data_IF_162032407440
#
_entry.id   IF_162032407440
#
_cell.length_a   1.000
_cell.length_b   1.000
_cell.length_c   1.000
_cell.angle_alpha   90.00
_cell.angle_beta   90.00
_cell.angle_gamma   90.00
#
_symmetry.space_group_name_H-M   'P 1'
#
loop_
_entity.id
_entity.type
_entity.pdbx_description
1 polymer ?
#
# COMPACT_ATOMS: atom_id res chain seq x y z
N UNK A 1 8.89 56.73 52.48
CA UNK A 1 9.32 55.79 50.73
C UNK A 1 9.98 54.43 51.08
N UNK A 2 8.56 53.45 50.63
CA UNK A 2 9.04 51.92 50.67
C UNK A 2 9.60 51.62 49.29
N UNK A 3 10.91 50.55 49.15
CA UNK A 3 11.50 50.07 47.85
C UNK A 3 10.41 49.35 47.24
N UNK A 4 10.05 49.14 45.86
CA UNK A 4 9.90 48.03 45.65
C UNK A 4 9.97 46.06 46.22
N UNK A 5 9.97 45.44 46.03
CA UNK A 5 10.74 44.16 45.83
C UNK A 5 10.39 43.75 44.67
N UNK A 6 11.65 43.23 43.61
CA UNK A 6 11.92 43.01 42.44
C UNK A 6 11.56 41.38 43.09
N UNK A 7 10.33 40.58 42.37
CA UNK A 7 9.87 39.44 42.38
C UNK A 7 10.22 38.99 40.72
N UNK A 8 11.77 38.92 40.60
CA UNK A 8 12.19 38.57 39.15
C UNK A 8 12.03 37.29 38.76
N UNK A 9 10.85 36.07 38.60
CA UNK A 9 10.89 35.10 38.14
C UNK A 9 12.13 34.13 36.99
N UNK A 10 13.27 33.79 36.96
CA UNK A 10 14.34 33.30 35.86
C UNK A 10 13.22 32.93 34.87
N UNK A 11 13.65 33.74 34.05
CA UNK A 11 12.87 33.17 32.55
C UNK A 11 13.30 31.36 32.47
N UNK A 12 12.03 30.88 32.01
CA UNK A 12 12.62 29.46 31.78
C UNK A 12 13.09 29.35 30.27
N UNK A 13 14.16 28.80 29.94
CA UNK A 13 14.92 28.84 29.13
C UNK A 13 14.56 27.52 28.39
N UNK A 14 14.11 27.69 27.17
CA UNK A 14 13.61 26.38 25.79
C UNK A 14 14.51 25.39 25.97
N UNK A 15 14.19 24.31 26.70
CA UNK A 15 15.05 23.04 26.61
C UNK A 15 14.30 22.51 24.98
N UNK A 16 14.98 22.98 24.08
CA UNK A 16 14.45 22.37 22.81
C UNK A 16 14.51 21.15 22.34
N UNK A 17 16.80 20.93 22.71
CA UNK A 17 17.03 19.89 21.75
C UNK A 17 16.76 18.71 22.65
N UNK A 18 16.18 18.29 23.93
CA UNK A 18 15.67 17.15 24.36
C UNK A 18 14.41 16.38 23.49
N UNK A 19 13.52 17.04 23.75
CA UNK A 19 11.81 16.79 23.06
C UNK A 19 12.03 16.42 21.90
N UNK A 20 13.43 17.04 21.17
CA UNK A 20 13.16 16.73 19.34
C UNK A 20 13.68 15.18 19.44
N UNK A 21 15.13 15.02 20.27
CA UNK A 21 15.56 13.67 20.38
C UNK A 21 14.68 12.44 20.47
N UNK A 22 14.09 13.40 21.76
CA UNK A 22 12.97 12.24 22.53
C UNK A 22 11.45 11.88 21.54
N UNK A 23 11.27 12.60 20.37
CA UNK A 23 10.23 13.22 19.53
C UNK A 23 11.47 12.03 18.32
N UNK A 24 12.31 11.84 17.85
CA UNK A 24 12.75 11.24 17.29
C UNK A 24 13.21 9.43 17.69
N UNK A 25 13.43 9.45 18.68
CA UNK A 25 13.36 8.15 19.35
C UNK A 25 12.05 7.60 19.36
N UNK A 26 10.76 8.07 19.79
CA UNK A 26 9.42 7.42 20.10
C UNK A 26 9.16 7.26 18.09
N UNK A 27 9.51 8.32 17.25
CA UNK A 27 9.31 7.93 15.86
C UNK A 27 9.95 6.70 15.48
N UNK A 28 11.56 6.46 15.68
CA UNK A 28 11.67 5.42 15.01
C UNK A 28 11.53 3.84 15.74
N UNK A 29 11.01 3.89 17.03
CA UNK A 29 10.31 2.82 18.32
C UNK A 29 8.96 2.40 17.19
N UNK A 30 8.24 3.39 16.99
CA UNK A 30 7.02 3.02 16.03
C UNK A 30 7.00 2.68 14.46
N UNK A 31 7.92 2.81 14.21
CA UNK A 31 8.31 2.54 12.63
C UNK A 31 8.87 1.55 12.95
N UNK A 32 9.51 0.90 13.83
CA UNK A 32 10.13 -0.66 13.95
C UNK A 32 8.66 -1.73 14.62
N UNK A 33 7.90 -1.03 15.20
CA UNK A 33 6.70 -1.86 15.79
C UNK A 33 5.60 -2.33 14.30
N UNK A 34 5.60 -1.04 14.14
CA UNK A 34 4.76 -1.28 12.54
C UNK A 34 5.32 -2.67 11.31
N UNK A 35 6.52 -2.25 11.82
CA UNK A 35 7.43 -3.05 10.32
C UNK A 35 7.25 -4.46 11.05
N UNK A 36 7.54 -4.57 12.51
CA UNK A 36 6.91 -5.95 12.84
C UNK A 36 6.32 -6.74 12.47
N UNK A 37 5.04 -6.12 13.19
CA UNK A 37 3.19 -6.25 13.01
C UNK A 37 3.24 -6.68 11.11
N UNK A 38 3.43 -5.84 10.30
CA UNK A 38 3.30 -6.30 9.33
C UNK A 38 4.11 -7.38 8.44
N UNK A 39 5.50 -7.59 8.88
CA UNK A 39 6.05 -8.89 8.87
C UNK A 39 5.43 -9.85 9.00
N UNK A 40 5.36 -10.39 10.69
CA UNK A 40 4.45 -11.42 11.10
C UNK A 40 3.48 -11.37 10.49
N UNK A 41 2.39 -10.40 10.11
CA UNK A 41 1.28 -10.85 9.17
C UNK A 41 1.57 -11.26 7.92
N UNK A 42 2.08 -10.75 7.21
CA UNK A 42 3.30 -11.66 5.99
C UNK A 42 3.36 -13.51 6.17
N UNK A 43 4.12 -13.65 7.46
CA UNK A 43 4.32 -14.56 7.42
C UNK A 43 3.15 -15.37 7.92
N UNK A 44 1.91 -14.88 8.77
CA UNK A 44 0.62 -15.66 9.54
C UNK A 44 0.29 -16.25 7.94
N UNK A 45 0.08 -15.52 6.63
CA UNK A 45 -0.57 -15.49 5.55
C UNK A 45 0.41 -16.80 4.94
N UNK A 46 1.40 -16.90 5.22
CA UNK A 46 2.03 -17.72 4.65
C UNK A 46 1.82 -19.27 5.02
N UNK A 47 1.06 -19.18 6.49
CA UNK A 47 0.60 -20.19 6.99
C UNK A 47 -0.57 -20.80 6.77
N UNK A 48 -1.55 -19.61 6.63
CA UNK A 48 -2.86 -19.38 5.73
C UNK A 48 -2.92 -19.91 4.90
N UNK A 49 -2.41 -19.79 3.88
CA UNK A 49 -2.14 -20.27 2.52
C UNK A 49 -1.65 -22.26 2.79
N UNK A 50 -1.43 -22.89 3.47
CA UNK A 50 -1.28 -24.41 3.85
C UNK A 50 -2.10 -24.74 4.23
N UNK A 51 -3.44 -24.38 4.81
CA UNK A 51 -4.74 -24.72 5.23
C UNK A 51 -5.96 -23.88 5.23
N UNK A 52 -6.21 -23.30 3.78
CA UNK A 52 -6.91 -22.18 2.97
C UNK A 52 -8.72 -22.35 3.95
N UNK A 53 -8.97 -21.26 4.78
CA UNK A 53 -10.26 -20.92 4.94
C UNK A 53 -11.09 -20.35 3.82
N UNK A 54 -11.91 -20.94 3.44
CA UNK A 54 -13.42 -20.32 2.78
C UNK A 54 -13.13 -18.84 2.17
N UNK A 55 -13.00 -18.07 3.05
CA UNK A 55 -12.39 -16.50 3.10
C UNK A 55 -11.35 -16.12 2.42
N UNK A 56 -9.96 -17.23 2.67
CA UNK A 56 -8.99 -17.01 2.28
C UNK A 56 -8.75 -17.26 0.78
N UNK A 57 -10.00 -18.70 0.18
CA UNK A 57 -9.97 -18.83 -1.26
C UNK A 57 -10.68 -17.38 -2.03
N UNK A 58 -11.54 -17.03 -1.11
CA UNK A 58 -12.72 -16.09 -1.67
C UNK A 58 -11.51 -14.57 -2.32
N UNK A 59 -10.71 -14.30 -0.99
CA UNK A 59 -9.74 -13.17 -1.21
C UNK A 59 -8.40 -13.67 -2.74
N UNK A 60 -8.08 -14.94 -2.81
CA UNK A 60 -7.30 -15.58 -3.57
C UNK A 60 -7.53 -15.51 -5.02
N UNK A 61 -9.19 -15.45 -5.01
CA UNK A 61 -9.70 -15.80 -6.16
C UNK A 61 -10.19 -14.14 -6.81
N UNK A 62 -10.20 -13.03 -5.84
CA UNK A 62 -10.40 -11.76 -6.32
C UNK A 62 -9.09 -11.29 -6.41
N UNK A 63 -7.93 -11.44 -5.92
CA UNK A 63 -6.83 -10.92 -5.99
C UNK A 63 -5.92 -11.48 -7.61
N UNK A 64 -6.42 -12.98 -7.44
CA UNK A 64 -5.84 -13.74 -8.65
C UNK A 64 -6.38 -13.06 -10.27
N UNK A 65 -7.98 -12.44 -10.29
CA UNK A 65 -8.53 -11.62 -11.14
C UNK A 65 -8.53 -10.66 -11.28
N UNK A 66 -8.29 -9.91 -10.17
CA UNK A 66 -7.68 -8.37 -10.29
C UNK A 66 -6.20 -8.31 -10.84
N UNK A 67 -4.96 -9.17 -10.40
CA UNK A 67 -4.15 -9.17 -10.93
C UNK A 67 -3.92 -9.74 -12.14
N UNK A 68 -4.47 -10.30 -12.56
CA UNK A 68 -4.21 -11.02 -13.79
C UNK A 68 -4.96 -10.64 -14.85
N UNK A 69 -6.38 -10.50 -14.33
CA UNK A 69 -7.10 -9.33 -15.24
C UNK A 69 -6.62 -7.57 -15.92
N UNK A 70 -6.03 -7.37 -15.04
CA UNK A 70 -5.54 -5.40 -14.95
C UNK A 70 -4.01 -5.66 -16.32
N UNK A 71 -3.35 -7.01 -15.52
CA UNK A 71 -1.96 -7.06 -16.45
C UNK A 71 -2.49 -7.37 -17.89
N UNK A 72 -3.14 -8.55 -18.23
CA UNK A 72 -3.96 -8.80 -19.60
C UNK A 72 -4.40 -7.41 -20.05
N UNK A 73 -5.05 -6.73 -19.67
CA UNK A 73 -5.98 -5.76 -20.24
C UNK A 73 -5.06 -4.94 -20.43
N UNK A 74 -3.99 -4.45 -19.76
CA UNK A 74 -2.75 -3.32 -19.95
C UNK A 74 -2.11 -3.30 -21.10
N UNK A 75 -1.45 -5.07 -21.53
CA UNK A 75 -0.93 -5.48 -22.34
C UNK A 75 -1.76 -5.11 -23.57
N UNK A 76 -2.64 -6.05 -23.56
CA UNK A 76 -3.74 -5.87 -24.76
C UNK A 76 -4.03 -4.45 -25.03
N UNK A 77 -4.52 -3.76 -24.47
CA UNK A 77 -4.43 -2.10 -24.67
C UNK A 77 -3.72 -1.44 -25.22
N UNK A 78 -2.71 -1.35 -24.37
CA UNK A 78 -1.49 -0.56 -24.71
C UNK A 78 -0.40 -1.68 -25.98
N UNK A 79 -0.62 -2.19 -26.35
CA UNK A 79 0.11 -3.26 -27.77
C UNK A 79 -0.90 -3.20 -28.72
N UNK A 80 -2.01 -2.48 -28.67
CA UNK A 80 -2.27 -2.03 -30.28
C UNK A 80 -1.66 -0.16 -30.69
N UNK A 81 -1.60 0.68 -30.00
CA UNK A 81 -1.34 1.64 -29.99
C UNK A 81 -2.09 2.73 -29.81
N UNK A 82 -3.57 2.32 -29.91
CA UNK A 82 -4.92 2.33 -29.51
C UNK A 82 -5.29 3.60 -28.68
N UNK A 83 -4.75 3.07 -27.38
CA UNK A 83 -4.44 3.44 -26.35
C UNK A 83 -3.50 4.50 -25.12
N UNK A 84 -3.49 5.40 -24.65
CA UNK A 84 -2.49 5.73 -23.89
C UNK A 84 -2.82 5.11 -22.15
N UNK A 85 -1.59 5.38 -21.57
CA UNK A 85 -1.53 4.92 -20.20
C UNK A 85 -2.12 6.75 -19.45
N UNK A 86 -3.29 6.58 -18.89
CA UNK A 86 -3.73 8.07 -17.73
C UNK A 86 -3.15 7.97 -17.02
N UNK A 87 -2.81 7.83 -16.44
CA UNK A 87 -1.85 7.40 -14.72
C UNK A 87 -0.30 8.18 -15.18
N UNK A 88 -0.09 9.33 -15.30
CA UNK A 88 1.76 9.93 -15.53
C UNK A 88 2.48 9.19 -15.20
N UNK A 89 2.37 8.87 -13.98
CA UNK A 89 3.76 7.81 -13.15
C UNK A 89 3.90 6.48 -14.09
N UNK A 90 2.41 6.20 -13.95
CA UNK A 90 2.76 4.58 -14.84
C UNK A 90 3.07 4.59 -16.20
N UNK A 91 2.60 5.61 -17.05
CA UNK A 91 3.49 5.97 -18.39
C UNK A 91 4.93 5.65 -18.69
N UNK A 92 5.34 6.97 -17.65
CA UNK A 92 6.69 7.70 -17.22
C UNK A 92 7.37 5.87 -16.91
N UNK A 93 7.49 5.38 -15.98
CA UNK A 93 7.95 3.83 -15.55
C UNK A 93 7.47 2.97 -17.03
N UNK A 94 6.37 2.59 -17.77
CA UNK A 94 6.27 1.96 -18.71
C UNK A 94 7.75 2.43 -20.07
N UNK A 95 7.49 3.86 -20.25
CA UNK A 95 8.96 4.23 -21.25
C UNK A 95 10.27 3.65 -20.47
N UNK A 96 10.37 3.58 -19.29
CA UNK A 96 11.72 2.60 -18.59
C UNK A 96 12.17 1.63 -19.14
N UNK A 97 11.12 0.56 -18.20
CA UNK A 97 10.71 -0.65 -18.36
C UNK A 97 10.23 -1.28 -19.30
N UNK A 98 9.33 -0.66 -20.50
CA UNK A 98 8.36 -1.40 -21.18
C UNK A 98 7.03 -1.47 -20.76
N UNK A 99 5.97 -1.86 -21.00
CA UNK A 99 4.69 -1.74 -20.53
C UNK A 99 4.82 -3.42 -20.01
N UNK A 100 5.42 -4.60 -20.82
CA UNK A 100 5.80 -5.80 -20.00
C UNK A 100 6.08 -5.73 -19.00
N UNK A 101 7.87 -5.12 -18.75
CA UNK A 101 8.33 -5.10 -17.64
C UNK A 101 7.82 -4.21 -16.02
N UNK A 102 7.14 -3.32 -16.69
CA UNK A 102 6.14 -2.56 -15.62
C UNK A 102 4.90 -3.41 -15.06
N UNK A 103 4.44 -3.92 -16.32
CA UNK A 103 3.41 -4.90 -15.37
C UNK A 103 3.80 -6.17 -14.62
N UNK A 104 5.06 -6.44 -15.11
CA UNK A 104 5.53 -7.61 -13.95
C UNK A 104 5.67 -7.35 -12.97
N UNK A 105 6.37 -6.25 -13.11
CA UNK A 105 6.79 -5.32 -11.47
C UNK A 105 5.82 -4.99 -10.62
N UNK A 106 4.88 -4.62 -11.37
CA UNK A 106 3.50 -3.70 -10.58
C UNK A 106 2.71 -4.85 -9.61
N UNK A 107 2.50 -5.75 -10.86
CA UNK A 107 1.96 -7.17 -10.30
C UNK A 107 2.38 -8.24 -9.13
N UNK A 108 3.97 -8.09 -9.17
CA UNK A 108 4.67 -8.90 -8.09
C UNK A 108 4.34 -7.85 -6.60
N UNK A 109 4.61 -6.48 -7.26
CA UNK A 109 4.31 -5.61 -5.88
C UNK A 109 2.55 -6.10 -5.35
N UNK A 110 1.97 -6.21 -5.95
CA UNK A 110 0.04 -6.93 -5.76
C UNK A 110 0.34 -8.52 -4.92
N UNK A 111 1.41 -8.94 -5.35
CA UNK A 111 1.44 -10.65 -5.16
C UNK A 111 1.41 -10.27 -3.70
N UNK A 112 2.99 -9.16 -3.57
CA UNK A 112 3.27 -9.08 -2.16
C UNK A 112 2.09 -8.32 -1.42
N UNK A 113 1.76 -7.56 -1.72
CA UNK A 113 0.52 -6.73 -0.64
C UNK A 113 -0.63 -7.88 -0.74
N UNK A 114 -1.38 -8.64 -1.86
CA UNK A 114 -1.86 -9.82 -1.17
C UNK A 114 -1.60 -10.48 -0.34
N UNK A 115 -0.59 -10.71 0.01
CA UNK A 115 -0.02 -11.64 1.02
C UNK A 115 -0.64 -11.22 2.16
N UNK A 116 -0.84 -9.70 2.38
CA UNK A 116 -0.68 -9.01 3.97
C UNK A 116 -2.64 -9.58 4.37
N UNK A 117 -2.97 -9.60 3.27
CA UNK A 117 -4.65 -9.87 3.30
C UNK A 117 -5.51 -11.36 3.50
N UNK A 118 -4.48 -12.21 3.80
CA UNK A 118 -4.59 -13.65 3.76
C UNK A 118 -4.82 -14.16 4.79
N UNK A 119 -4.68 -13.62 6.33
CA UNK A 119 -4.57 -14.11 7.84
C UNK A 119 -5.31 -12.93 8.26
N UNK A 120 -5.76 -13.62 9.35
CA UNK A 120 -6.65 -12.94 10.42
C UNK A 120 -5.35 -11.76 10.73
N UNK A 121 -5.76 -10.06 10.54
CA UNK A 121 -4.85 -9.21 11.22
C UNK A 121 -4.87 -9.34 12.93
N UNK A 122 -3.95 -9.06 13.66
CA UNK A 122 -3.73 -8.60 14.75
C UNK A 122 -2.79 -7.17 14.66
N UNK A 123 -3.13 -6.57 15.83
CA UNK A 123 -2.78 -5.30 16.20
C UNK A 123 -2.99 -4.08 14.96
N UNK A 124 -3.44 -3.20 15.44
CA UNK A 124 -3.87 -1.80 14.34
C UNK A 124 -2.98 -1.48 13.24
N UNK A 125 -1.64 -1.88 13.08
CA UNK A 125 -1.02 -1.26 11.94
C UNK A 125 -1.32 -2.44 11.00
N UNK A 126 -1.74 -3.78 11.66
CA UNK A 126 -1.85 -4.92 10.82
C UNK A 126 -3.58 -4.82 10.03
N UNK A 127 -4.48 -4.47 10.71
CA UNK A 127 -5.78 -4.14 10.41
C UNK A 127 -5.47 -2.84 9.75
N UNK A 128 -4.57 -1.84 9.30
CA UNK A 128 -4.40 -0.74 8.38
C UNK A 128 -4.01 -1.36 6.98
N UNK A 129 -2.86 -2.19 7.27
CA UNK A 129 -2.06 -2.71 6.36
C UNK A 129 -3.13 -3.96 5.75
N UNK A 130 -4.06 -4.36 5.95
CA UNK A 130 -4.75 -5.47 5.04
C UNK A 130 -6.17 -4.61 4.45
N UNK A 131 -6.59 -3.91 4.91
CA UNK A 131 -7.58 -2.94 4.78
C UNK A 131 -6.69 -1.85 3.45
N UNK A 132 -5.79 -1.74 3.54
CA UNK A 132 -4.98 -0.62 2.19
C UNK A 132 -5.10 -1.90 1.28
N UNK A 133 -4.48 -3.26 1.71
CA UNK A 133 -4.80 -4.11 0.85
C UNK A 133 -6.24 -4.74 -0.17
N UNK A 134 -7.55 -4.60 1.05
CA UNK A 134 -8.47 -5.05 0.39
C UNK A 134 -8.71 -3.41 -0.86
N UNK A 135 -8.58 -2.65 -0.36
CA UNK A 135 -9.21 -1.51 -0.97
C UNK A 135 -8.26 -1.67 -2.62
N UNK A 136 -6.95 -2.11 -2.34
CA UNK A 136 -5.81 -2.11 -3.69
C UNK A 136 -6.52 -3.37 -4.40
N UNK A 137 -6.44 -4.54 -4.06
CA UNK A 137 -7.74 -5.23 -4.57
C UNK A 137 -8.77 -4.78 -5.30
N UNK A 138 -9.74 -4.53 -4.39
CA UNK A 138 -10.86 -3.95 -5.08
C UNK A 138 -11.01 -2.77 -6.33
N UNK A 139 -9.53 -2.30 -6.06
CA UNK A 139 -9.44 -1.08 -7.37
C UNK A 139 -8.85 -1.82 -8.69
N UNK A 140 -8.00 -3.07 -8.55
CA UNK A 140 -7.62 -3.77 -9.71
C UNK A 140 -8.48 -4.42 -10.02
N UNK A 141 -9.76 -4.67 -9.34
CA UNK A 141 -10.70 -5.88 -10.15
C UNK A 141 -11.73 -4.49 -10.87
N UNK A 142 -11.93 -3.58 -9.95
CA UNK A 142 -12.69 -2.91 -10.67
C UNK A 142 -11.88 -1.54 -12.33
N UNK A 143 -10.42 -2.07 -12.10
CA UNK A 143 -9.34 -1.66 -13.29
C UNK A 143 -9.59 -2.21 -14.12
N UNK A 144 -9.64 -4.01 -14.45
CA UNK A 144 -9.90 -5.08 -14.90
C UNK A 144 -11.49 -4.89 -15.66
N UNK A 145 -12.29 -4.90 -14.87
CA UNK A 145 -13.80 -4.52 -15.62
C UNK A 145 -13.92 -3.14 -16.47
N UNK A 146 -13.32 -1.78 -15.75
CA UNK A 146 -13.27 -0.62 -16.57
C UNK A 146 -12.27 -0.87 -18.40
N UNK A 147 -11.13 -1.13 -18.04
CA UNK A 147 -10.65 -2.10 -19.56
C UNK A 147 -11.29 -2.75 -20.57
N UNK A 148 -11.85 -3.89 -19.71
CA UNK A 148 -12.86 -4.79 -20.65
C UNK A 148 -13.64 -3.95 -21.06
N UNK A 149 -14.51 -2.85 -20.51
CA UNK A 149 -15.47 -2.18 -21.12
C UNK A 149 -15.02 -0.95 -22.34
N UNK A 150 -13.79 -0.16 -22.10
CA UNK A 150 -13.39 0.34 -22.93
C UNK A 150 -12.88 -0.57 -24.12
N UNK A 151 -12.57 -1.71 -24.29
CA UNK A 151 -11.91 -2.22 -24.95
C UNK A 151 -13.52 -3.07 -25.86
N UNK A 152 -14.72 -2.79 -25.13
CA UNK A 152 -15.50 -3.41 -25.92
C UNK A 152 -16.14 -2.56 -27.13
N UNK A 153 -15.83 -1.23 -26.05
CA UNK A 153 -17.04 -0.23 -26.62
C UNK A 153 -16.04 0.51 -28.04
N UNK A 154 -14.68 0.30 -28.01
CA UNK A 154 -13.15 0.95 -28.78
C UNK A 154 -13.54 -0.19 -30.22
N UNK A 155 -13.94 -1.84 -30.49
CA UNK A 155 -14.06 -2.68 -30.98
C UNK A 155 -15.50 -3.13 -31.12
N UNK A 156 -16.30 -1.94 -31.23
CA UNK A 156 -18.19 -2.05 -31.75
C UNK A 156 -17.94 -0.80 -32.69
#
# INVERSE_FOLDING_TARGET
>A
MPVPSSDARPAQTAGVPGALLDAGGRLVDELVLAARQVADQARASGKALRRPSAGVLLLLVLWAVGILGDAATTMLMMGTGRFEEANVAAASLMRVFGVTGWVALSSLVCVAIASLTLSRPRGTYAWTAAAVGLLVCLGKVWTTVSNALLWWTASA
#
